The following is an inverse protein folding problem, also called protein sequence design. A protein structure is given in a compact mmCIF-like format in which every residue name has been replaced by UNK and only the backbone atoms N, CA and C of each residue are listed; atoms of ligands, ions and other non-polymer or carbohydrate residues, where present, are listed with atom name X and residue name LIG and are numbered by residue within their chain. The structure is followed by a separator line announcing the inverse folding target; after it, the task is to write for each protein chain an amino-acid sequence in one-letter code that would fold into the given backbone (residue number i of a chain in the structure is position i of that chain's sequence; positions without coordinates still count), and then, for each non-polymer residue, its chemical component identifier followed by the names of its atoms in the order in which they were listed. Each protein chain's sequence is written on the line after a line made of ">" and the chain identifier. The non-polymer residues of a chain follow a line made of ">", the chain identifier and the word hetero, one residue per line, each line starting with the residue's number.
data_IF_807286611148
#
_entry.id   IF_807286611148
#
_cell.length_a   1.000
_cell.length_b   1.000
_cell.length_c   1.000
_cell.angle_alpha   90.00
_cell.angle_beta   90.00
_cell.angle_gamma   90.00
#
_symmetry.space_group_name_H-M   'P 1'
#
loop_
_entity.id
_entity.type
_entity.pdbx_description
1 polymer ?
#
# COMPACT_ATOMS: atom_id res chain seq x y z
N UNK A 1 -8.09 -25.35 11.44
CA UNK A 1 -8.63 -24.90 11.23
C UNK A 1 -8.66 -23.73 10.34
N UNK A 2 -7.59 -23.72 8.86
CA UNK A 2 -7.18 -22.18 8.27
C UNK A 2 -7.12 -22.39 6.97
N UNK A 3 -8.10 -23.04 6.81
CA UNK A 3 -8.38 -23.54 5.07
C UNK A 3 -9.15 -22.42 4.60
N UNK A 4 -10.13 -21.86 5.18
CA UNK A 4 -10.96 -20.52 4.70
C UNK A 4 -10.57 -19.32 4.35
N UNK A 5 -9.46 -19.04 5.01
CA UNK A 5 -8.81 -17.68 5.67
C UNK A 5 -7.79 -17.98 4.19
N UNK A 6 -7.45 -18.10 3.49
CA UNK A 6 -6.68 -18.10 1.99
C UNK A 6 -7.41 -17.54 1.00
N UNK A 7 -8.90 -17.70 0.53
CA UNK A 7 -10.50 -17.53 -0.28
C UNK A 7 -10.77 -15.99 0.51
N UNK A 8 -10.93 -16.14 1.49
CA UNK A 8 -11.61 -14.88 1.89
C UNK A 8 -10.72 -13.29 1.86
N UNK A 9 -8.99 -14.15 1.84
CA UNK A 9 -7.90 -13.21 1.92
C UNK A 9 -7.66 -12.13 0.77
N UNK A 10 -8.20 -13.88 -0.27
CA UNK A 10 -7.76 -12.95 -1.75
C UNK A 10 -9.09 -12.25 -2.58
N UNK A 11 -10.40 -12.31 -1.92
CA UNK A 11 -11.15 -11.47 -2.09
C UNK A 11 -11.25 -10.23 -1.53
N UNK A 12 -10.97 -10.05 -0.61
CA UNK A 12 -10.28 -8.74 0.44
C UNK A 12 -9.35 -8.24 -0.10
N UNK A 13 -8.43 -8.72 -0.89
CA UNK A 13 -7.54 -8.54 -1.80
C UNK A 13 -7.82 -7.52 -3.08
N UNK A 14 -8.12 -8.30 -3.46
CA UNK A 14 -9.31 -7.76 -5.11
C UNK A 14 -10.53 -6.52 -4.54
N UNK A 15 -11.29 -6.71 -3.71
CA UNK A 15 -11.73 -5.64 -3.55
C UNK A 15 -11.01 -3.94 -2.88
N UNK A 16 -10.14 -4.75 -2.24
CA UNK A 16 -9.42 -3.36 -1.65
C UNK A 16 -8.96 -2.77 -2.45
N UNK A 17 -8.27 -3.17 -3.68
CA UNK A 17 -7.71 -2.80 -4.60
C UNK A 17 -8.38 -2.08 -5.59
N UNK A 18 -9.57 -1.93 -6.02
CA UNK A 18 -10.49 -1.63 -5.81
C UNK A 18 -10.89 -0.10 -5.48
N UNK A 19 -10.32 0.41 -4.30
CA UNK A 19 -10.56 1.48 -3.39
C UNK A 19 -9.27 2.17 -3.26
N UNK A 20 -7.98 1.64 -3.90
CA UNK A 20 -6.80 2.47 -3.86
C UNK A 20 -7.28 3.61 -4.67
N UNK A 21 -6.77 4.78 -4.03
CA UNK A 21 -6.84 6.17 -4.24
C UNK A 21 -6.20 7.02 -3.71
N UNK A 22 -5.91 8.26 -3.77
CA UNK A 22 -4.93 9.57 -3.20
C UNK A 22 -5.59 9.32 -1.51
N UNK A 23 -6.85 9.38 -1.11
CA UNK A 23 -7.35 9.20 0.09
C UNK A 23 -7.22 7.81 1.13
N UNK A 24 -6.98 7.09 0.10
CA UNK A 24 -7.01 5.64 1.38
C UNK A 24 -5.78 5.08 1.04
N UNK A 25 -5.02 5.15 -0.14
CA UNK A 25 -3.48 4.55 -0.50
C UNK A 25 -2.46 3.94 0.76
N UNK A 26 -1.98 5.11 1.15
CA UNK A 26 -1.53 4.73 2.60
C UNK A 26 -2.66 3.97 3.90
N UNK A 27 -3.32 4.43 4.18
CA UNK A 27 -4.63 3.38 5.15
C UNK A 27 -4.35 1.90 4.59
N UNK A 28 -4.26 1.73 3.51
CA UNK A 28 -4.68 0.40 2.75
C UNK A 28 -3.00 0.06 2.80
N UNK A 29 -1.90 0.26 2.03
CA UNK A 29 -0.46 -0.16 2.60
C UNK A 29 -0.17 0.25 4.40
N UNK A 30 -1.07 0.53 4.96
CA UNK A 30 -0.77 0.27 6.49
C UNK A 30 -0.59 -0.92 7.08
N UNK A 31 -2.27 -1.07 6.46
CA UNK A 31 -3.08 -2.65 6.81
C UNK A 31 -2.27 -3.75 6.31
N UNK A 32 -1.49 -3.78 5.09
CA UNK A 32 -1.29 -5.27 3.79
C UNK A 32 0.53 -5.40 4.86
N UNK A 33 1.17 -3.77 5.60
CA UNK A 33 2.29 -4.59 6.31
C UNK A 33 1.85 -5.24 7.79
N UNK A 34 0.73 -5.04 8.45
CA UNK A 34 0.30 -5.64 9.31
C UNK A 34 -0.53 -6.89 8.97
N UNK A 35 -0.32 -8.03 7.63
CA UNK A 35 -1.73 -8.58 7.64
C UNK A 35 -0.57 -9.26 6.44
N UNK A 36 0.39 -9.04 5.68
CA UNK A 36 1.16 -9.69 4.65
C UNK A 36 0.48 -9.79 3.39
N UNK A 37 -0.41 -8.94 3.15
CA UNK A 37 -0.84 -9.46 1.65
C UNK A 37 -0.51 -8.96 0.28
N UNK A 38 0.78 -9.41 0.17
CA UNK A 38 1.73 -9.24 -1.16
C UNK A 38 0.94 -8.73 -2.46
N UNK A 39 -0.06 -8.98 -2.70
CA UNK A 39 -0.87 -8.56 -3.91
C UNK A 39 -1.61 -7.04 -3.54
N UNK A 40 -1.98 -7.04 -2.31
CA UNK A 40 -2.44 -5.55 -2.03
C UNK A 40 -1.04 -4.51 -2.16
N UNK A 41 -0.26 -5.07 -1.73
CA UNK A 41 0.52 -4.19 -1.52
C UNK A 41 1.63 -3.75 -2.54
N UNK A 42 1.59 -4.85 -3.31
CA UNK A 42 1.99 -4.67 -4.79
C UNK A 42 0.90 -3.22 -5.89
N UNK A 43 -0.20 -3.52 -5.64
CA UNK A 43 -1.10 -2.61 -5.98
C UNK A 43 -0.93 -1.23 -5.41
N UNK A 44 -0.75 -0.81 -4.21
CA UNK A 44 -0.29 0.49 -3.80
C UNK A 44 0.94 0.84 -4.34
N UNK A 45 1.99 0.14 -4.04
CA UNK A 45 3.05 0.38 -5.01
C UNK A 45 3.08 1.17 -6.58
N UNK A 46 2.03 -0.05 -7.00
CA UNK A 46 1.85 0.12 -8.76
C UNK A 46 0.99 1.47 -8.93
N UNK A 47 0.30 2.02 -7.62
CA UNK A 47 -0.44 3.19 -7.81
C UNK A 47 0.62 4.45 -7.36
N UNK A 48 1.64 4.45 -6.19
CA UNK A 48 2.69 4.90 -6.40
C UNK A 48 3.96 5.47 -7.19
N UNK A 49 3.77 4.54 -8.14
CA UNK A 49 4.74 4.40 -9.16
C UNK A 49 4.70 5.87 -10.22
N UNK A 50 3.63 6.34 -10.40
CA UNK A 50 2.77 7.37 -11.09
C UNK A 50 3.32 8.77 -10.13
N UNK A 51 4.51 9.72 -10.74
CA UNK A 51 4.86 10.89 -9.75
C UNK A 51 3.81 11.42 -9.67
N UNK A 52 3.04 12.06 -10.38
CA UNK A 52 1.66 12.43 -9.84
C UNK A 52 0.93 12.17 -8.67
N UNK A 53 0.72 10.90 -8.40
CA UNK A 53 0.16 10.38 -7.37
C UNK A 53 0.89 10.30 -5.95
N UNK A 54 2.23 9.60 -6.63
CA UNK A 54 3.25 9.87 -5.04
C UNK A 54 2.75 11.27 -4.19
N UNK A 55 3.01 12.52 -5.33
CA UNK A 55 3.00 13.60 -5.24
C UNK A 55 1.56 14.22 -4.17
N UNK A 56 0.82 13.67 -4.98
CA UNK A 56 -0.64 13.83 -4.15
C UNK A 56 -0.85 13.63 -2.74
N UNK A 57 -0.46 12.14 -3.17
CA UNK A 57 -0.80 11.22 -1.02
C UNK A 57 0.33 11.76 -0.47
N UNK A 58 1.53 12.09 -0.84
CA UNK A 58 2.70 12.95 0.25
C UNK A 58 2.04 13.69 0.93
N UNK A 59 1.72 14.56 0.72
CA UNK A 59 0.92 15.56 1.43
C UNK A 59 -0.27 15.43 2.24
N UNK A 60 -0.83 13.99 2.21
CA UNK A 60 -1.87 13.66 2.67
C UNK A 60 -1.16 13.26 4.38
N UNK A 61 -1.90 13.68 5.30
CA UNK A 61 -1.79 13.23 6.79
C UNK A 61 -1.46 11.77 7.21
N UNK A 62 -1.80 11.05 6.37
CA UNK A 62 -1.85 9.64 6.15
C UNK A 62 -0.85 8.90 5.96
N UNK A 63 0.28 9.35 4.59
CA UNK A 63 0.98 9.09 4.15
C UNK A 63 2.43 9.74 5.09
N UNK A 64 2.31 10.62 5.84
CA UNK A 64 3.13 11.39 6.77
C UNK A 64 3.10 10.45 8.02
N UNK A 65 1.80 10.15 8.49
CA UNK A 65 2.21 9.31 9.87
C UNK A 65 2.60 7.72 9.14
N UNK A 66 2.38 7.13 8.05
CA UNK A 66 2.75 5.63 7.47
C UNK A 66 4.14 5.87 7.55
N UNK A 67 4.99 6.93 7.11
CA UNK A 67 6.24 7.43 7.02
C UNK A 67 7.05 7.34 8.18
N UNK A 68 6.49 7.80 9.35
CA UNK A 68 6.96 7.56 10.81
C UNK A 68 6.96 6.26 11.31
N UNK A 69 5.32 5.66 11.19
CA UNK A 69 4.85 4.11 12.16
C UNK A 69 5.61 3.20 11.05
N UNK A 70 5.61 3.20 9.52
CA UNK A 70 6.71 1.94 9.30
C UNK A 70 7.78 2.81 8.05
N UNK A 71 8.94 3.12 8.58
CA UNK A 71 9.82 3.65 7.54
C UNK A 71 10.68 2.58 7.14
N UNK A 72 10.58 1.15 7.40
CA UNK A 72 10.97 0.32 6.53
C UNK A 72 10.06 0.13 5.33
N UNK A 73 8.69 0.68 4.99
CA UNK A 73 7.45 0.67 3.84
C UNK A 73 8.50 1.88 3.30
N UNK A 74 8.91 2.29 3.69
CA UNK A 74 9.16 3.97 2.70
C UNK A 74 10.92 3.99 1.97
N UNK A 75 11.39 2.93 2.89
CA UNK A 75 13.09 2.21 2.07
C UNK A 75 12.41 1.15 1.52
N UNK A 76 11.34 0.50 1.26
CA UNK A 76 10.97 -0.51 -0.13
C UNK A 76 10.44 0.45 -1.00
N UNK A 77 9.44 1.38 -1.10
CA UNK A 77 8.57 2.29 -1.78
C UNK A 77 10.12 3.10 -2.77
N UNK A 78 11.14 3.86 -1.74
CA UNK A 78 11.92 4.28 -2.33
C UNK A 78 12.91 3.83 -3.58
N UNK A 79 13.17 1.92 -2.45
CA UNK A 79 14.12 1.22 -3.43
C UNK A 79 13.29 0.69 -4.75
N UNK A 80 12.07 0.60 -5.24
CA UNK A 80 11.44 0.55 -6.26
C UNK A 80 11.25 1.51 -7.04
N UNK A 81 11.36 2.50 -6.87
CA UNK A 81 12.22 3.85 -7.89
C UNK A 81 13.58 3.98 -8.49
N UNK A 82 14.16 3.41 -9.60
CA UNK A 82 15.27 2.93 -9.80
C UNK A 82 15.74 4.56 -9.97
N UNK A 83 16.63 4.71 -9.09
CA UNK A 83 17.67 6.39 -9.75
C UNK A 83 18.32 6.42 -11.03
N UNK A 84 17.91 7.04 -11.83
CA UNK A 84 17.96 7.25 -13.27
C UNK A 84 18.94 8.38 -13.04
#
# INVERSE_FOLDING_TARGET
>A
MSFEMGRLKLICEEKLCEYIHIGTAANILALVEQHCCEGLKKACFDFFAAPENLKAVAVTHSFQHLSVSCPSLMVELVAMFPVH
#
